data_IF_146138895887
#
_entry.id   IF_146138895887
#
_cell.length_a   1.000
_cell.length_b   1.000
_cell.length_c   1.000
_cell.angle_alpha   90.00
_cell.angle_beta   90.00
_cell.angle_gamma   90.00
#
_symmetry.space_group_name_H-M   'P 1'
#
loop_
_entity.id
_entity.type
_entity.pdbx_description
1 polymer ?
#
# COMPACT_ATOMS: atom_id res chain seq x y z
N UNK A 1 26.11 11.10 14.83
CA UNK A 1 24.64 10.84 14.49
C UNK A 1 23.59 11.49 13.50
N UNK A 2 23.68 10.58 12.07
CA UNK A 2 23.31 10.85 11.03
C UNK A 2 21.70 10.76 11.46
N UNK A 3 20.75 12.18 11.20
CA UNK A 3 19.02 12.12 10.88
C UNK A 3 18.87 11.66 9.73
N UNK A 4 18.46 10.45 9.67
CA UNK A 4 17.41 9.73 8.40
C UNK A 4 16.65 10.76 8.25
N UNK A 5 16.48 12.19 7.18
CA UNK A 5 15.74 12.76 6.76
C UNK A 5 14.78 11.77 6.02
N UNK A 6 13.41 11.19 6.76
CA UNK A 6 12.45 10.60 6.03
C UNK A 6 11.63 11.86 4.75
N UNK A 7 12.02 11.63 3.51
CA UNK A 7 11.32 12.47 2.66
C UNK A 7 9.41 12.21 2.68
N UNK A 8 8.84 12.75 3.84
CA UNK A 8 7.43 12.18 4.02
C UNK A 8 7.02 13.00 2.28
N UNK A 9 6.67 12.11 1.99
CA UNK A 9 5.78 12.91 0.35
C UNK A 9 4.59 12.95 1.35
N UNK A 10 4.05 14.19 1.43
CA UNK A 10 2.70 14.46 1.73
C UNK A 10 1.52 13.86 1.65
N UNK A 11 1.42 13.03 0.67
CA UNK A 11 0.22 12.44 0.64
C UNK A 11 0.59 10.53 0.69
N UNK A 12 2.17 10.35 1.48
CA UNK A 12 2.02 9.20 1.53
C UNK A 12 1.66 8.19 2.79
N UNK A 13 0.87 6.66 2.93
CA UNK A 13 0.48 6.25 3.93
C UNK A 13 1.18 5.10 4.52
N UNK A 14 1.26 4.99 5.78
CA UNK A 14 1.93 4.21 6.05
C UNK A 14 1.54 2.60 6.10
N UNK A 15 2.02 1.65 5.79
CA UNK A 15 1.91 0.21 5.30
C UNK A 15 2.92 -0.70 5.54
N UNK A 16 2.88 -2.38 4.85
CA UNK A 16 3.55 -2.70 5.22
C UNK A 16 3.20 -4.21 4.79
N UNK A 17 4.62 -5.04 3.98
CA UNK A 17 4.27 -6.61 3.17
C UNK A 17 3.86 -7.58 4.15
N UNK A 18 2.48 -8.20 3.79
CA UNK A 18 3.00 -9.73 5.24
C UNK A 18 3.68 -10.54 4.34
N UNK A 19 4.01 -10.80 3.23
CA UNK A 19 4.68 -11.90 3.03
C UNK A 19 5.85 -11.20 2.24
N UNK A 20 6.71 -11.75 1.70
CA UNK A 20 8.01 -11.41 1.11
C UNK A 20 7.46 -10.91 -0.68
N UNK A 21 7.64 -9.87 -0.57
CA UNK A 21 6.99 -9.34 -1.92
C UNK A 21 8.42 -8.52 -3.07
N UNK A 22 8.09 -8.17 -3.99
CA UNK A 22 9.43 -7.86 -5.25
C UNK A 22 8.54 -6.29 -5.71
N UNK A 23 9.53 -5.25 -5.09
CA UNK A 23 9.55 -3.78 -6.01
C UNK A 23 10.41 -3.64 -6.95
N UNK A 24 9.23 -3.33 -8.20
CA UNK A 24 9.72 -3.13 -9.44
C UNK A 24 9.76 -1.63 -10.01
N UNK A 25 9.98 -1.77 -11.11
CA UNK A 25 10.56 -0.61 -11.69
C UNK A 25 9.38 0.63 -12.21
N UNK A 26 8.30 -0.36 -12.55
CA UNK A 26 7.63 0.19 -13.48
C UNK A 26 6.33 -0.98 -12.81
N UNK A 27 4.99 -0.52 -12.91
CA UNK A 27 3.69 -1.42 -12.42
C UNK A 27 3.45 -2.60 -13.91
N UNK A 28 4.35 -3.42 -13.54
CA UNK A 28 4.70 -4.73 -14.39
C UNK A 28 5.45 -5.88 -13.68
N UNK A 29 5.27 -7.09 -13.85
CA UNK A 29 6.08 -8.13 -13.80
C UNK A 29 6.61 -8.37 -14.59
N UNK A 30 7.07 -7.94 -15.87
CA UNK A 30 8.17 -8.24 -16.61
C UNK A 30 9.50 -6.90 -16.44
N UNK A 31 9.22 -5.95 -15.53
CA UNK A 31 10.04 -4.74 -15.28
C UNK A 31 11.10 -5.31 -14.50
N UNK A 32 11.57 -4.70 -14.22
CA UNK A 32 13.20 -4.87 -13.37
C UNK A 32 13.04 -4.95 -12.08
N UNK A 33 13.33 -5.78 -11.25
CA UNK A 33 13.16 -5.66 -10.05
C UNK A 33 14.10 -5.02 -9.18
N UNK A 34 13.83 -3.44 -8.72
CA UNK A 34 14.40 -2.65 -7.67
C UNK A 34 15.25 -3.14 -6.47
N UNK A 35 14.29 -3.82 -5.57
CA UNK A 35 14.53 -4.85 -4.56
C UNK A 35 13.52 -5.58 -4.34
N UNK A 36 13.96 -6.66 -3.02
CA UNK A 36 12.92 -7.55 -2.60
C UNK A 36 13.06 -7.34 -1.36
N UNK A 37 11.43 -7.28 -1.07
CA UNK A 37 10.85 -6.87 0.35
C UNK A 37 10.72 -8.25 1.33
N UNK A 38 11.53 -8.41 2.60
CA UNK A 38 10.88 -9.41 3.19
C UNK A 38 9.86 -9.54 3.78
N UNK A 39 8.96 -10.27 4.47
CA UNK A 39 7.70 -10.41 5.11
C UNK A 39 7.66 -9.22 6.37
N UNK A 40 6.67 -8.51 6.26
CA UNK A 40 6.85 -7.31 7.39
C UNK A 40 7.20 -5.79 6.96
N UNK A 41 7.82 -6.30 5.99
CA UNK A 41 8.55 -4.86 5.98
C UNK A 41 8.00 -3.57 5.75
N UNK A 42 8.11 -2.77 6.24
CA UNK A 42 7.95 -1.14 6.23
C UNK A 42 7.89 -0.72 4.75
N UNK A 43 6.68 -0.29 4.50
CA UNK A 43 6.84 0.82 3.50
C UNK A 43 5.52 1.94 3.73
N UNK A 44 5.90 3.15 2.63
CA UNK A 44 4.88 4.52 2.66
C UNK A 44 4.43 4.55 1.07
N UNK A 45 2.87 4.06 1.30
CA UNK A 45 2.38 4.05 -0.22
C UNK A 45 1.74 5.53 -0.62
N UNK A 46 2.43 5.67 -2.08
CA UNK A 46 2.42 6.89 -2.55
C UNK A 46 0.89 6.97 -3.06
N UNK A 47 0.61 5.94 -4.03
CA UNK A 47 -0.49 6.18 -4.75
C UNK A 47 -0.95 4.10 -5.17
N UNK A 48 -2.21 3.87 -5.66
CA UNK A 48 -2.65 2.74 -5.56
C UNK A 48 -3.31 2.85 -6.85
N UNK A 49 -3.76 2.14 -7.69
CA UNK A 49 -4.69 1.41 -8.87
C UNK A 49 -5.12 0.32 -8.99
N UNK A 50 -6.01 -0.31 -9.72
CA UNK A 50 -6.56 -1.60 -9.14
C UNK A 50 -5.59 -2.77 -8.90
N UNK A 51 -4.21 -2.56 -9.35
CA UNK A 51 -3.37 -4.12 -9.43
C UNK A 51 -2.53 -3.84 -8.82
N UNK A 52 -1.87 -2.17 -9.02
CA UNK A 52 0.20 -2.26 -8.38
C UNK A 52 -0.53 -0.82 -7.31
N UNK A 53 0.48 -0.98 -6.51
CA UNK A 53 0.68 0.73 -5.15
C UNK A 53 2.18 0.75 -6.03
N UNK A 54 2.90 2.39 -5.98
CA UNK A 54 3.60 3.21 -6.20
C UNK A 54 4.12 2.89 -4.67
N UNK A 55 4.98 3.05 -3.88
CA UNK A 55 5.49 2.67 -2.68
C UNK A 55 7.20 2.83 -2.47
N UNK A 56 7.28 3.70 -1.33
CA UNK A 56 8.93 4.04 -0.99
C UNK A 56 9.48 2.78 0.14
N UNK A 57 9.82 2.20 -0.01
CA UNK A 57 10.79 0.95 0.84
C UNK A 57 12.15 0.73 0.70
N UNK A 58 12.86 1.00 1.96
CA UNK A 58 14.12 0.55 1.81
C UNK A 58 15.28 2.00 1.23
N UNK A 59 15.03 2.79 1.15
CA UNK A 59 14.92 4.25 0.69
C UNK A 59 14.92 4.27 -0.99
N UNK A 60 14.20 3.56 -1.25
CA UNK A 60 13.70 3.00 -2.91
C UNK A 60 12.38 2.90 -3.21
N UNK A 61 12.16 4.03 -3.96
CA UNK A 61 10.61 4.12 -4.83
C UNK A 61 10.37 3.39 -5.92
N UNK A 62 9.53 2.23 -5.62
CA UNK A 62 8.76 1.54 -7.23
C UNK A 62 7.54 1.06 -6.71
N UNK A 63 7.61 -0.39 -7.69
CA UNK A 63 6.09 -0.91 -7.51
C UNK A 63 5.75 -2.21 -7.26
N UNK A 64 4.83 -2.04 -6.00
CA UNK A 64 4.44 -3.63 -5.56
C UNK A 64 2.85 -4.03 -6.04
N UNK A 65 2.42 -5.29 -6.10
CA UNK A 65 1.67 -5.42 -6.08
C UNK A 65 0.05 -5.38 -5.10
N UNK A 66 -0.27 -4.87 -5.57
CA UNK A 66 -1.61 -4.26 -4.52
C UNK A 66 -2.13 -5.81 -3.86
N UNK A 67 -2.69 -6.91 -3.67
CA UNK A 67 -2.72 -7.54 -3.31
C UNK A 67 -1.58 -7.92 -2.27
N UNK A 68 -0.78 -7.60 -2.24
CA UNK A 68 0.44 -7.78 -1.15
C UNK A 68 0.81 -6.98 -0.52
N UNK A 69 0.11 -5.70 -0.15
CA UNK A 69 -0.33 -4.75 0.36
C UNK A 69 -1.01 -4.98 1.34
N UNK A 70 -0.57 -4.87 2.80
CA UNK A 70 -1.61 -3.74 3.97
C UNK A 70 -1.00 -2.43 4.37
N UNK A 71 -2.17 -1.68 3.55
CA UNK A 71 -2.56 -0.51 4.49
C UNK A 71 -2.22 -0.37 5.85
N UNK A 72 -1.90 0.52 6.57
CA UNK A 72 -2.13 0.59 8.09
C UNK A 72 -3.39 1.27 8.20
N UNK A 73 -4.27 1.05 9.29
CA UNK A 73 -5.55 1.46 9.06
C UNK A 73 -5.63 2.86 9.11
N UNK A 74 -6.88 3.28 8.08
CA UNK A 74 -6.41 4.66 8.33
C UNK A 74 -8.36 5.37 8.04
N UNK A 75 -8.61 6.02 8.19
CA UNK A 75 -10.10 6.68 7.60
C UNK A 75 -10.40 6.51 5.88
N UNK A 76 -10.95 5.79 5.56
CA UNK A 76 -12.06 6.28 3.72
C UNK A 76 -11.72 7.09 3.34
N UNK A 77 -11.87 7.98 3.52
CA UNK A 77 -11.31 9.74 3.04
C UNK A 77 -9.97 9.72 2.83
N UNK A 78 -9.14 8.93 3.85
CA UNK A 78 -7.31 8.83 3.68
C UNK A 78 -6.54 7.83 2.62
N UNK A 79 -7.49 7.14 2.96
CA UNK A 79 -7.24 5.55 2.10
C UNK A 79 -7.74 5.75 0.36
N UNK A 80 -9.05 6.73 0.14
CA UNK A 80 -9.54 6.65 -1.08
C UNK A 80 -8.44 8.07 -1.98
N UNK A 81 -7.78 8.70 -1.38
CA UNK A 81 -6.54 9.97 -1.60
C UNK A 81 -5.58 9.07 -2.14
N UNK A 82 -4.56 7.79 -1.89
CA UNK A 82 -4.03 6.94 -2.39
C UNK A 82 -4.40 5.84 -3.26
N UNK A 83 -5.36 5.79 -3.78
CA UNK A 83 -6.26 5.04 -4.74
C UNK A 83 -6.96 3.63 -3.92
N UNK A 84 -6.97 3.28 -2.83
CA UNK A 84 -7.21 2.54 -2.29
C UNK A 84 -9.42 2.51 -1.67
N UNK A 85 -9.83 2.51 -3.25
CA UNK A 85 -11.13 2.51 -2.94
C UNK A 85 -12.19 1.85 -2.69
N UNK A 86 -11.64 0.45 -3.51
CA UNK A 86 -12.00 -0.93 -3.34
C UNK A 86 -11.37 -1.77 -3.14
N UNK A 87 -10.93 -1.67 -1.74
CA UNK A 87 -10.39 -2.65 -0.64
C UNK A 87 -11.13 -4.08 -0.21
N UNK A 88 -11.50 -5.03 -1.37
CA UNK A 88 -12.26 -6.26 -0.70
C UNK A 88 -11.87 -6.93 0.17
N UNK A 89 -13.03 -7.73 1.00
CA UNK A 89 -13.13 -8.56 2.14
C UNK A 89 -11.33 -9.47 1.93
N UNK A 90 -10.86 -10.22 0.95
CA UNK A 90 -9.77 -11.14 0.88
C UNK A 90 -8.52 -10.15 0.70
N UNK A 91 -8.41 -8.55 0.53
CA UNK A 91 -7.30 -8.19 0.93
C UNK A 91 -6.14 -7.50 2.25
N UNK A 92 -4.99 -7.84 1.96
CA UNK A 92 -4.77 -7.98 3.35
C UNK A 92 -4.72 -6.15 4.06
N UNK A 93 -4.96 -5.28 3.35
CA UNK A 93 -4.98 -3.97 3.70
C UNK A 93 -7.11 -3.99 4.33
N UNK A 94 -8.11 -4.84 4.03
CA UNK A 94 -9.17 -4.68 4.78
C UNK A 94 -9.25 -5.34 6.36
N UNK A 95 -10.20 -4.56 7.16
CA UNK A 95 -10.67 -4.42 8.46
C UNK A 95 -11.93 -4.34 8.66
N UNK A 96 -12.43 -4.88 9.45
CA UNK A 96 -13.71 -4.77 9.70
C UNK A 96 -14.12 -3.11 10.16
N UNK A 97 -13.36 -2.61 10.86
CA UNK A 97 -13.80 -1.17 10.89
C UNK A 97 -14.01 0.24 9.68
N UNK A 98 -13.03 -0.45 8.32
CA UNK A 98 -13.63 0.07 7.25
C UNK A 98 -14.79 -0.43 6.38
N UNK A 99 -15.54 -1.18 6.95
CA UNK A 99 -16.63 -1.84 6.68
C UNK A 99 -17.91 -1.75 7.50
N UNK A 100 -18.67 -0.70 7.77
CA UNK A 100 -19.05 -0.29 9.05
C UNK A 100 -20.03 -1.34 8.98
N UNK A 101 -20.82 -1.53 7.36
CA UNK A 101 -22.46 -2.04 7.43
C UNK A 101 -21.98 -3.31 7.60
N UNK A 102 -20.87 -4.26 7.09
CA UNK A 102 -20.11 -5.39 7.01
C UNK A 102 -20.94 -5.70 5.32
N UNK A 103 -20.68 -5.11 4.08
CA UNK A 103 -21.16 -5.54 3.41
C UNK A 103 -20.28 -5.98 2.12
N UNK A 104 -19.12 -5.86 3.01
CA UNK A 104 -17.55 -5.93 2.11
C UNK A 104 -16.85 -4.91 0.93
N UNK A 105 -17.82 -3.94 1.38
CA UNK A 105 -17.12 -3.00 -0.12
C UNK A 105 -16.92 -1.55 1.37
N UNK A 106 -15.67 -1.73 1.76
CA UNK A 106 -15.08 -0.61 3.00
C UNK A 106 -15.43 0.86 2.21
N UNK A 107 -16.14 1.65 1.47
CA UNK A 107 -16.03 2.62 0.92
C UNK A 107 -17.14 3.02 -0.05
N UNK A 108 -18.78 2.46 0.21
CA UNK A 108 -20.11 2.92 -0.46
C UNK A 108 -20.40 3.81 0.38
N UNK A 109 -20.11 4.90 0.03
CA UNK A 109 -21.19 6.40 0.39
C UNK A 109 -22.68 5.84 0.46
N UNK A 110 -23.01 5.80 1.69
CA UNK A 110 -24.21 6.08 2.26
C UNK A 110 -24.96 7.80 2.54
#
# INVERSE_FOLDING_TARGET
>A
MLLAATVSNAHAHPGSVPATARLYTQASKSSPVVATLPAKAALEIIACNEKWCKVTAQSKTGWVERPLIKARYGRCTELSKIGLFDIRRNEPSYTPGLDRDNDGTPFRAW
#
